data_IF_367336698397
#
_entry.id   IF_367336698397
#
_cell.length_a   1.000
_cell.length_b   1.000
_cell.length_c   1.000
_cell.angle_alpha   90.00
_cell.angle_beta   90.00
_cell.angle_gamma   90.00
#
_symmetry.space_group_name_H-M   'P 1'
#
loop_
_entity.id
_entity.type
_entity.pdbx_description
1 polymer ?
#
# COMPACT_ATOMS: atom_id res chain seq x y z
N UNK A 1 -43.73 77.69 0.87
CA UNK A 1 -44.22 76.70 1.07
C UNK A 1 -43.25 75.71 1.87
N UNK A 2 -42.18 76.35 3.38
CA UNK A 2 -41.25 75.80 3.54
C UNK A 2 -41.64 74.05 4.26
N UNK A 3 -40.87 72.65 4.23
CA UNK A 3 -41.33 72.03 5.19
C UNK A 3 -40.35 71.84 6.26
N UNK A 4 -40.81 71.34 7.01
CA UNK A 4 -40.15 71.93 8.64
C UNK A 4 -39.01 70.70 8.42
N UNK A 5 -38.01 70.71 9.62
CA UNK A 5 -36.34 69.92 9.42
C UNK A 5 -36.77 68.43 10.18
N UNK A 6 -36.82 67.53 9.38
CA UNK A 6 -37.07 65.67 10.22
C UNK A 6 -36.20 66.15 11.43
N UNK A 7 -36.63 65.61 12.35
CA UNK A 7 -36.23 65.32 13.44
C UNK A 7 -34.65 64.37 13.38
N UNK A 8 -33.73 64.38 13.93
CA UNK A 8 -32.20 63.67 13.94
C UNK A 8 -32.80 62.61 14.25
N UNK A 9 -33.46 62.18 15.27
CA UNK A 9 -33.96 60.64 16.18
C UNK A 9 -34.60 59.88 14.96
N UNK A 10 -34.89 60.49 13.40
CA UNK A 10 -35.74 59.80 12.89
C UNK A 10 -34.94 59.44 11.78
N UNK A 11 -34.46 60.02 11.83
CA UNK A 11 -32.47 59.84 10.75
C UNK A 11 -31.65 58.56 11.00
N UNK A 12 -31.61 59.02 12.48
CA UNK A 12 -30.81 57.69 12.87
C UNK A 12 -31.24 56.38 13.12
N UNK A 13 -32.91 56.38 12.83
CA UNK A 13 -33.48 55.15 13.19
C UNK A 13 -33.70 54.56 11.96
N UNK A 14 -33.95 55.57 10.19
CA UNK A 14 -33.97 55.44 9.29
C UNK A 14 -33.01 54.26 8.27
N UNK A 15 -31.50 55.04 8.96
CA UNK A 15 -30.07 54.62 8.78
C UNK A 15 -29.85 53.50 9.45
N UNK A 16 -30.60 52.94 10.70
CA UNK A 16 -30.19 51.42 11.37
C UNK A 16 -31.20 50.49 10.87
N UNK A 17 -32.36 50.56 10.37
CA UNK A 17 -32.87 50.03 9.52
C UNK A 17 -32.34 49.68 8.17
N UNK A 18 -32.04 50.50 7.46
CA UNK A 18 -31.24 50.28 6.05
C UNK A 18 -29.93 49.53 6.18
N UNK A 19 -29.49 50.03 7.41
CA UNK A 19 -27.85 48.75 7.23
C UNK A 19 -28.13 47.62 8.01
N UNK A 20 -29.41 47.40 8.95
CA UNK A 20 -29.92 46.00 9.26
C UNK A 20 -30.27 45.21 8.00
N UNK A 21 -31.37 46.00 7.42
CA UNK A 21 -31.97 44.78 6.14
C UNK A 21 -30.52 44.57 4.79
N UNK A 22 -29.42 45.82 5.15
CA UNK A 22 -28.30 45.39 3.76
C UNK A 22 -27.62 44.19 4.87
N UNK A 23 -27.24 44.28 5.81
CA UNK A 23 -26.18 42.96 6.92
C UNK A 23 -27.28 41.36 6.15
N UNK A 24 -28.56 41.17 5.56
CA UNK A 24 -29.20 40.01 5.77
C UNK A 24 -29.38 39.35 4.55
N UNK A 25 -29.04 40.61 3.58
CA UNK A 25 -28.25 40.27 1.81
C UNK A 25 -27.29 39.76 1.28
N UNK A 26 -26.12 39.84 2.50
CA UNK A 26 -24.51 39.03 1.84
C UNK A 26 -23.92 38.21 2.73
N UNK A 27 -24.61 37.17 3.10
CA UNK A 27 -23.85 35.93 3.04
C UNK A 27 -24.53 34.57 2.90
N UNK A 28 -25.50 34.54 1.94
CA UNK A 28 -25.52 33.02 0.84
C UNK A 28 -24.09 33.02 0.27
N UNK A 29 -23.35 32.62 1.52
CA UNK A 29 -21.74 32.48 0.71
C UNK A 29 -22.68 30.82 0.02
N UNK A 30 -22.72 31.33 -1.12
CA UNK A 30 -22.36 29.70 -2.25
C UNK A 30 -21.50 29.24 -1.60
N UNK A 31 -21.04 28.45 -0.86
CA UNK A 31 -20.19 27.12 -0.92
C UNK A 31 -20.33 26.17 -2.29
N UNK A 32 -19.78 26.87 -3.05
CA UNK A 32 -18.75 25.86 -3.97
C UNK A 32 -18.06 25.15 -3.72
N UNK A 33 -18.59 23.87 -3.08
CA UNK A 33 -17.75 22.73 -2.94
C UNK A 33 -17.39 22.58 -4.19
N UNK A 34 -16.08 22.81 -4.55
CA UNK A 34 -15.29 22.55 -5.79
C UNK A 34 -15.48 21.09 -5.48
N UNK A 35 -15.70 19.85 -6.09
CA UNK A 35 -15.91 18.77 -6.51
C UNK A 35 -14.64 18.76 -7.24
N UNK A 36 -13.69 18.32 -6.48
CA UNK A 36 -12.38 17.38 -7.38
C UNK A 36 -12.84 17.01 -8.42
N UNK A 37 -12.25 17.06 -9.55
CA UNK A 37 -13.02 15.93 -11.17
C UNK A 37 -12.35 15.00 -10.62
N UNK A 38 -13.24 14.09 -11.43
CA UNK A 38 -13.24 12.70 -10.63
C UNK A 38 -11.82 12.24 -11.36
N UNK A 39 -10.89 11.74 -10.82
CA UNK A 39 -10.01 11.34 -11.39
C UNK A 39 -10.60 9.80 -12.51
N UNK A 40 -9.85 9.76 -13.57
CA UNK A 40 -10.03 8.81 -14.45
C UNK A 40 -8.93 7.82 -13.94
N UNK A 41 -9.66 7.27 -13.04
CA UNK A 41 -8.87 6.07 -12.47
C UNK A 41 -8.08 4.70 -14.01
N UNK A 42 -9.16 4.15 -14.73
CA UNK A 42 -8.77 3.28 -15.57
C UNK A 42 -7.68 3.84 -16.78
N UNK A 43 -7.49 5.45 -16.68
CA UNK A 43 -6.66 6.01 -17.81
C UNK A 43 -5.27 5.81 -17.07
N UNK A 44 -5.19 6.20 -15.66
CA UNK A 44 -3.79 5.32 -14.89
C UNK A 44 -3.34 4.58 -15.07
N UNK A 45 -3.83 3.25 -14.87
CA UNK A 45 -2.91 1.96 -15.03
C UNK A 45 -2.34 1.46 -15.90
N UNK A 46 -1.15 1.01 -15.86
CA UNK A 46 0.06 0.50 -16.92
C UNK A 46 -1.16 -0.79 -17.83
N UNK A 47 -1.23 -0.33 -19.14
CA UNK A 47 -2.31 -1.58 -19.60
C UNK A 47 -1.49 -2.67 -19.79
N UNK A 48 -0.35 -3.11 -19.36
CA UNK A 48 0.80 -4.17 -19.02
C UNK A 48 0.62 -4.96 -18.69
N UNK A 49 0.30 -4.24 -16.97
CA UNK A 49 0.07 -4.78 -15.93
C UNK A 49 -1.84 -5.07 -15.87
N UNK A 50 -2.22 -4.95 -16.74
CA UNK A 50 -3.78 -5.36 -16.77
C UNK A 50 -3.74 -6.48 -17.65
N UNK A 51 -4.91 -7.12 -17.14
CA UNK A 51 -5.56 -8.74 -17.59
C UNK A 51 -5.75 -8.73 -18.51
N UNK A 52 -7.65 -7.43 -18.30
CA UNK A 52 -8.51 -7.15 -19.19
C UNK A 52 -8.75 -5.57 -18.36
N UNK A 53 -9.41 -5.26 -19.36
CA UNK A 53 -9.74 -3.39 -19.18
C UNK A 53 -10.69 -3.54 -17.99
N UNK A 54 -10.73 -2.55 -17.24
CA UNK A 54 -11.23 -1.96 -16.06
C UNK A 54 -12.31 -1.78 -16.41
N UNK A 55 -13.42 -2.62 -15.52
CA UNK A 55 -14.84 -2.70 -15.39
C UNK A 55 -15.61 -1.84 -13.95
N UNK A 56 -16.61 -1.57 -14.19
CA UNK A 56 -17.93 -1.14 -13.09
C UNK A 56 -18.85 -2.44 -12.88
N UNK A 57 -18.67 -2.53 -11.08
CA UNK A 57 -19.68 -3.83 -10.89
C UNK A 57 -20.39 -2.99 -10.22
N UNK A 58 -21.57 -3.51 -9.34
CA UNK A 58 -21.99 -3.43 -7.77
C UNK A 58 -21.57 -4.43 -6.60
N UNK A 59 -21.03 -3.85 -5.76
CA UNK A 59 -19.97 -4.34 -4.69
C UNK A 59 -20.43 -3.80 -3.60
N UNK A 60 -20.21 -4.92 -2.38
CA UNK A 60 -20.42 -4.69 -0.57
C UNK A 60 -18.79 -4.32 -0.37
N UNK A 61 -19.17 -3.12 0.15
CA UNK A 61 -17.82 -2.75 1.02
C UNK A 61 -18.06 -3.11 2.16
N UNK A 62 -16.66 -2.70 3.03
CA UNK A 62 -16.08 -3.38 4.57
C UNK A 62 -17.39 -3.25 5.53
N UNK A 63 -17.95 -2.41 5.30
CA UNK A 63 -19.60 -1.86 6.34
C UNK A 63 -20.39 -2.47 6.05
N UNK A 64 -20.99 -3.00 4.90
CA UNK A 64 -21.96 -3.23 4.27
C UNK A 64 -22.96 -2.69 3.48
N UNK A 65 -22.25 -1.72 3.28
CA UNK A 65 -22.72 -1.12 2.09
C UNK A 65 -22.20 -1.29 0.85
N UNK A 66 -23.43 -1.08 0.11
CA UNK A 66 -23.61 -1.10 -1.36
C UNK A 66 -23.13 -0.17 -2.27
N UNK A 67 -22.14 -0.36 -2.64
CA UNK A 67 -21.37 0.63 -4.26
C UNK A 67 -20.84 0.52 -5.52
N UNK A 68 -20.86 0.92 -6.37
CA UNK A 68 -20.56 0.94 -7.93
C UNK A 68 -18.84 0.51 -7.34
N UNK A 69 -17.99 -0.52 -7.73
CA UNK A 69 -16.73 -0.43 -7.72
C UNK A 69 -15.87 -0.57 -8.72
N UNK A 70 -14.90 -0.21 -8.51
CA UNK A 70 -13.80 -0.78 -9.80
C UNK A 70 -13.48 -2.31 -9.99
N UNK A 71 -13.77 -3.21 -10.75
CA UNK A 71 -12.83 -4.28 -10.87
C UNK A 71 -11.73 -4.19 -11.48
N UNK A 72 -10.33 -4.32 -10.86
CA UNK A 72 -9.19 -4.34 -11.69
C UNK A 72 -8.15 -5.87 -11.44
N UNK A 73 -8.22 -5.83 -12.42
CA UNK A 73 -7.37 -7.99 -12.58
C UNK A 73 -6.38 -7.34 -13.19
N UNK A 74 -5.53 -7.34 -12.41
CA UNK A 74 -3.89 -7.66 -12.97
C UNK A 74 -3.19 -8.40 -12.53
N UNK A 75 -1.57 -8.65 -13.19
CA UNK A 75 -0.60 -9.64 -13.10
C UNK A 75 0.21 -9.55 -11.74
N UNK A 76 -0.09 -8.16 -11.08
CA UNK A 76 -0.06 -7.95 -9.94
C UNK A 76 2.31 -8.26 -9.97
N UNK A 77 2.77 -8.31 -10.73
CA UNK A 77 4.39 -7.99 -11.32
C UNK A 77 4.41 -6.05 -11.95
N UNK A 78 4.99 -5.40 -11.83
CA UNK A 78 6.06 -4.51 -12.43
C UNK A 78 5.85 -4.70 -13.64
N UNK A 79 5.97 -4.29 -14.95
CA UNK A 79 5.98 -3.61 -16.28
C UNK A 79 6.99 -2.76 -16.42
N UNK A 80 7.18 -1.92 -15.76
CA UNK A 80 7.43 -0.80 -15.90
C UNK A 80 8.97 -0.34 -15.34
N UNK A 81 9.49 -1.29 -14.52
CA UNK A 81 10.85 -1.59 -14.28
C UNK A 81 11.50 -3.46 -13.49
N UNK A 82 12.65 -3.54 -13.62
CA UNK A 82 13.23 -4.38 -12.99
C UNK A 82 12.81 -4.53 -11.85
N UNK A 83 12.34 -5.86 -11.18
CA UNK A 83 12.94 -6.09 -10.29
C UNK A 83 14.44 -6.85 -9.65
N UNK A 84 14.34 -6.19 -8.29
CA UNK A 84 15.66 -7.06 -7.36
C UNK A 84 16.84 -5.32 -7.65
N UNK A 85 17.95 -5.75 -7.54
CA UNK A 85 18.44 -6.95 -7.16
C UNK A 85 17.94 -6.97 -4.91
N UNK A 86 17.45 -7.95 -5.03
CA UNK A 86 17.54 -7.86 -3.03
C UNK A 86 18.94 -8.43 -2.48
N UNK A 87 19.12 -9.18 -2.87
CA UNK A 87 20.69 -10.28 -1.98
C UNK A 87 21.78 -9.82 -2.67
N UNK A 88 23.12 -9.20 -2.67
CA UNK A 88 24.04 -9.48 -2.97
C UNK A 88 24.69 -10.84 -2.89
N UNK A 89 25.21 -11.38 -3.96
CA UNK A 89 25.86 -12.37 -4.26
C UNK A 89 27.13 -12.89 -3.63
N UNK A 90 27.61 -11.70 -3.60
CA UNK A 90 29.19 -11.80 -2.39
C UNK A 90 29.07 -9.86 -1.98
N UNK A 91 30.25 -9.73 -1.40
CA UNK A 91 30.92 -8.65 -0.56
C UNK A 91 31.06 -7.46 -1.82
N UNK A 92 31.18 -7.51 -3.08
CA UNK A 92 31.78 -7.40 -4.06
C UNK A 92 30.51 -6.62 -4.65
N UNK A 93 29.08 -7.24 -4.75
CA UNK A 93 27.92 -6.74 -4.83
C UNK A 93 27.29 -5.97 -4.04
N UNK A 94 26.13 -5.25 -5.07
CA UNK A 94 25.37 -4.22 -4.11
C UNK A 94 23.72 -5.05 -4.11
N UNK A 95 23.11 -5.02 -2.91
CA UNK A 95 21.44 -6.24 -2.88
C UNK A 95 20.57 -4.77 -2.98
N UNK A 96 19.55 -4.76 -2.36
CA UNK A 96 18.37 -3.91 -2.01
C UNK A 96 18.62 -3.40 -0.84
N UNK A 97 18.07 -2.63 -0.27
CA UNK A 97 17.76 -2.01 0.97
C UNK A 97 16.59 -2.45 2.26
N UNK A 98 17.49 -2.16 3.63
CA UNK A 98 16.55 -2.56 4.54
C UNK A 98 16.88 -1.10 5.63
N UNK A 99 15.84 -0.82 5.76
CA UNK A 99 16.32 -0.28 7.26
C UNK A 99 16.23 -0.89 8.89
N UNK A 100 17.82 -0.53 9.22
CA UNK A 100 18.07 -1.27 10.33
C UNK A 100 17.25 -1.27 11.64
N UNK A 101 17.20 -2.07 12.15
CA UNK A 101 16.40 -2.02 13.62
C UNK A 101 16.60 -1.61 14.83
N UNK A 102 18.35 -1.35 14.83
CA UNK A 102 18.24 -0.59 15.69
C UNK A 102 18.73 0.66 15.66
N UNK A 103 19.54 1.29 14.82
CA UNK A 103 19.20 2.90 14.79
C UNK A 103 18.40 3.36 13.56
N UNK A 104 17.20 2.91 12.70
CA UNK A 104 16.08 3.19 11.79
C UNK A 104 16.85 3.65 10.95
N UNK A 105 17.89 3.86 10.38
CA UNK A 105 18.66 4.55 8.94
C UNK A 105 18.19 3.32 8.05
N UNK A 106 18.14 3.55 6.68
CA UNK A 106 17.67 3.00 5.69
C UNK A 106 19.16 2.87 4.83
N UNK A 107 19.87 1.66 4.88
CA UNK A 107 20.62 0.80 4.52
C UNK A 107 20.55 0.28 2.74
N UNK A 108 21.90 0.63 2.21
CA UNK A 108 22.35 -0.67 0.81
C UNK A 108 22.56 -1.83 1.43
N UNK A 109 22.19 -2.49 1.35
CA UNK A 109 23.10 -4.16 1.61
C UNK A 109 23.82 -4.63 0.54
N UNK A 110 25.18 -3.72 1.15
CA UNK A 110 26.57 -4.16 0.84
C UNK A 110 27.35 -4.41 1.60
N UNK A 111 28.71 -4.32 1.29
CA UNK A 111 29.66 -4.98 1.84
C UNK A 111 29.70 -4.05 3.34
N UNK A 112 29.80 -2.96 3.68
CA UNK A 112 29.87 -1.84 4.68
C UNK A 112 28.51 -2.20 5.97
N UNK A 113 27.53 -2.57 5.30
CA UNK A 113 26.22 -2.87 6.10
C UNK A 113 26.37 -4.08 6.32
N UNK A 114 26.96 -5.13 5.67
CA UNK A 114 26.74 -6.71 6.13
C UNK A 114 27.94 -6.98 7.06
N UNK A 115 29.21 -5.89 7.15
CA UNK A 115 30.18 -5.91 7.72
C UNK A 115 29.75 -5.62 9.26
N UNK A 116 29.00 -4.43 9.09
CA UNK A 116 28.62 -3.42 10.25
C UNK A 116 27.66 -4.90 10.86
N UNK A 117 26.52 -5.75 10.59
CA UNK A 117 25.86 -6.90 10.87
C UNK A 117 26.94 -7.68 11.43
N UNK A 118 28.17 -8.02 11.18
CA UNK A 118 29.48 -9.12 11.78
C UNK A 118 29.48 -8.50 12.64
N UNK A 119 29.62 -7.40 12.84
CA UNK A 119 30.55 -6.73 14.22
C UNK A 119 29.45 -6.78 15.14
N UNK A 120 28.24 -7.10 14.88
CA UNK A 120 27.01 -7.13 15.71
C UNK A 120 27.07 -8.54 16.00
N UNK A 121 27.56 -9.77 15.36
CA UNK A 121 27.30 -11.13 16.01
C UNK A 121 26.73 -12.17 14.67
N UNK A 122 26.08 -11.80 13.71
CA UNK A 122 25.13 -11.65 12.22
C UNK A 122 26.31 -12.45 11.85
N UNK A 123 25.85 -13.31 11.10
CA UNK A 123 27.55 -14.15 10.28
C UNK A 123 26.65 -13.99 8.98
N UNK A 124 27.11 -12.81 8.42
CA UNK A 124 25.93 -12.73 7.40
C UNK A 124 26.76 -12.91 5.80
N UNK A 125 28.27 -13.77 5.75
CA UNK A 125 28.84 -13.67 4.94
C UNK A 125 30.23 -14.68 4.96
N UNK A 126 30.51 -15.99 3.91
CA UNK A 126 31.35 -16.54 4.79
C UNK A 126 32.93 -15.86 4.51
N UNK A 127 34.36 -16.33 5.03
CA UNK A 127 35.34 -16.09 4.78
C UNK A 127 35.84 -15.52 3.30
N UNK A 128 35.31 -16.44 2.42
CA UNK A 128 35.73 -16.06 1.31
C UNK A 128 34.81 -14.96 0.16
N UNK A 129 34.02 -14.13 1.39
CA UNK A 129 33.21 -13.29 1.04
C UNK A 129 31.87 -13.47 0.22
N UNK A 130 31.47 -14.72 0.14
CA UNK A 130 30.34 -15.11 -0.41
C UNK A 130 29.08 -14.95 0.74
N UNK A 131 27.81 -14.39 0.52
CA UNK A 131 26.80 -13.87 1.40
C UNK A 131 26.13 -15.27 1.20
N UNK A 132 25.49 -15.09 2.78
CA UNK A 132 24.48 -16.25 2.62
C UNK A 132 23.13 -15.53 2.73
N UNK A 133 22.25 -16.37 1.46
CA UNK A 133 21.52 -16.02 0.82
C UNK A 133 19.50 -16.98 1.22
N UNK A 134 18.58 -16.92 1.28
CA UNK A 134 17.89 -17.92 1.52
C UNK A 134 17.16 -17.39 0.14
N UNK A 135 17.15 -18.47 -1.08
CA UNK A 135 16.59 -18.15 -1.71
C UNK A 135 15.44 -19.07 -2.76
N UNK A 136 15.27 -20.30 -2.37
CA UNK A 136 14.12 -20.97 -2.37
C UNK A 136 12.99 -21.52 -1.30
N UNK A 137 12.15 -21.71 -1.78
CA UNK A 137 10.47 -21.58 -0.96
C UNK A 137 10.84 -22.55 0.28
N UNK A 138 11.29 -23.85 0.10
CA UNK A 138 11.14 -24.70 1.10
C UNK A 138 12.55 -24.03 2.87
N UNK A 139 13.26 -23.42 2.27
CA UNK A 139 14.41 -22.71 3.29
C UNK A 139 13.18 -21.55 3.74
N UNK A 140 12.67 -20.96 2.99
CA UNK A 140 11.77 -19.79 3.45
C UNK A 140 10.63 -19.94 4.52
N UNK A 141 9.86 -21.65 3.94
CA UNK A 141 9.17 -21.93 4.47
C UNK A 141 9.95 -22.56 5.90
N UNK A 142 10.97 -22.66 6.20
CA UNK A 142 11.37 -22.89 7.29
C UNK A 142 11.69 -21.56 8.31
N UNK A 143 12.26 -20.33 7.80
CA UNK A 143 12.15 -19.58 8.58
C UNK A 143 10.82 -18.81 8.92
N UNK A 144 9.36 -18.96 7.68
CA UNK A 144 8.57 -18.36 8.35
C UNK A 144 7.65 -19.19 9.37
N UNK A 145 7.89 -20.21 9.54
CA UNK A 145 7.31 -21.54 10.47
C UNK A 145 7.46 -21.27 11.89
N UNK A 146 9.04 -20.75 11.82
CA UNK A 146 9.76 -20.80 13.01
C UNK A 146 9.15 -19.69 14.08
N UNK A 147 8.49 -18.62 13.54
CA UNK A 147 7.95 -17.60 13.65
C UNK A 147 6.51 -18.05 14.72
N UNK A 148 5.51 -19.07 13.95
CA UNK A 148 4.55 -19.62 14.30
C UNK A 148 4.63 -20.41 15.20
N UNK A 149 5.59 -21.06 15.05
CA UNK A 149 6.33 -22.26 15.97
C UNK A 149 7.35 -22.33 17.88
N UNK A 150 7.05 -20.59 17.55
CA UNK A 150 8.09 -20.52 18.91
C UNK A 150 8.94 -20.83 19.09
N UNK A 151 10.19 -20.96 17.94
CA UNK A 151 11.02 -21.48 17.88
C UNK A 151 12.30 -20.57 18.56
N UNK A 152 13.57 -21.04 19.43
CA UNK A 152 14.59 -19.88 19.44
C UNK A 152 15.40 -19.99 18.42
N UNK A 153 16.43 -19.07 18.99
CA UNK A 153 17.52 -18.69 17.88
C UNK A 153 18.50 -20.06 17.43
N UNK A 154 18.46 -20.24 18.88
CA UNK A 154 19.32 -21.84 19.15
C UNK A 154 18.83 -23.02 18.00
N UNK A 155 17.77 -23.15 17.88
CA UNK A 155 16.74 -24.19 17.29
C UNK A 155 16.87 -23.44 15.36
N UNK A 156 17.02 -22.34 15.01
CA UNK A 156 16.98 -21.79 13.87
C UNK A 156 17.95 -22.08 13.24
N UNK A 157 19.50 -22.07 14.16
CA UNK A 157 20.50 -22.40 13.87
C UNK A 157 20.95 -23.39 12.87
N UNK A 158 20.27 -24.92 14.52
CA UNK A 158 20.45 -26.06 14.33
C UNK A 158 19.61 -26.87 12.50
N UNK A 159 18.58 -25.89 12.12
CA UNK A 159 18.25 -25.75 10.68
C UNK A 159 18.92 -24.74 9.84
N UNK A 160 19.81 -23.99 10.00
CA UNK A 160 20.30 -23.42 9.45
C UNK A 160 20.11 -22.48 8.26
N UNK A 161 19.13 -21.85 9.07
CA UNK A 161 17.67 -21.13 8.57
C UNK A 161 18.23 -19.24 9.47
N UNK A 162 19.58 -18.89 9.65
CA UNK A 162 20.02 -17.49 10.71
C UNK A 162 20.47 -16.96 9.73
N UNK A 163 21.48 -16.08 9.70
CA UNK A 163 22.47 -14.99 9.59
C UNK A 163 22.15 -15.19 7.74
N UNK A 164 21.05 -15.14 7.13
CA UNK A 164 20.49 -14.91 5.98
C UNK A 164 20.10 -13.60 5.61
N UNK A 165 20.63 -12.89 4.23
CA UNK A 165 19.73 -12.36 3.36
C UNK A 165 18.45 -12.95 2.85
N UNK A 166 17.31 -12.56 2.43
CA UNK A 166 16.05 -13.35 1.96
C UNK A 166 16.08 -12.90 0.68
N UNK A 167 15.78 -13.51 -0.53
CA UNK A 167 15.92 -13.22 -1.85
C UNK A 167 15.19 -14.31 -2.40
N UNK A 168 13.59 -14.26 -2.99
CA UNK A 168 12.83 -14.94 -3.29
C UNK A 168 12.63 -14.38 -4.85
N UNK A 169 12.12 -15.66 -5.60
CA UNK A 169 11.84 -15.07 -6.66
C UNK A 169 10.46 -14.90 -6.80
N UNK A 170 10.01 -13.95 -7.62
CA UNK A 170 8.63 -13.35 -7.75
C UNK A 170 8.02 -14.50 -8.58
N UNK A 171 6.71 -14.44 -9.00
CA UNK A 171 5.61 -14.86 -9.80
C UNK A 171 4.66 -13.98 -9.95
N UNK A 172 4.33 -14.19 -11.17
CA UNK A 172 3.04 -13.55 -11.86
C UNK A 172 1.98 -14.10 -11.10
N UNK A 173 0.91 -13.59 -10.39
CA UNK A 173 -0.14 -13.84 -9.93
C UNK A 173 -0.94 -12.98 -10.39
N UNK A 174 -2.22 -13.26 -10.80
CA UNK A 174 -3.88 -12.89 -11.30
C UNK A 174 -4.20 -12.26 -10.09
N UNK A 175 -4.54 -11.21 -9.44
CA UNK A 175 -5.53 -10.66 -8.93
C UNK A 175 -6.54 -9.80 -9.25
N UNK A 176 -7.80 -10.04 -8.26
CA UNK A 176 -8.24 -9.25 -8.61
C UNK A 176 -8.41 -7.61 -7.37
N UNK A 177 -8.31 -6.49 -7.91
CA UNK A 177 -8.98 -5.62 -6.71
C UNK A 177 -10.30 -4.65 -6.54
N UNK A 178 -11.40 -4.69 -6.01
CA UNK A 178 -12.13 -3.74 -6.01
C UNK A 178 -11.94 -2.72 -5.13
N UNK A 179 -12.28 -1.51 -5.72
CA UNK A 179 -11.76 0.29 -5.48
C UNK A 179 -13.40 0.65 -5.31
N UNK A 180 -13.79 1.22 -4.51
CA UNK A 180 -15.17 2.48 -4.63
C UNK A 180 -14.78 3.08 -5.61
N UNK A 181 -15.44 3.10 -6.53
CA UNK A 181 -15.61 4.29 -7.42
C UNK A 181 -15.61 5.62 -7.39
N UNK A 182 -16.50 6.16 -6.04
CA UNK A 182 -16.91 6.61 -5.22
C UNK A 182 -16.79 6.75 -3.85
N UNK A 183 -15.17 7.09 -3.88
CA UNK A 183 -15.01 7.10 -1.90
C UNK A 183 -15.54 8.02 -1.03
N UNK A 184 -15.99 7.44 -0.09
CA UNK A 184 -16.90 8.44 1.45
C UNK A 184 -16.06 8.57 1.95
N UNK A 185 -15.57 9.88 2.37
CA UNK A 185 -14.95 9.87 3.40
C UNK A 185 -15.95 10.02 4.76
N UNK A 186 -14.94 9.27 6.03
CA UNK A 186 -16.12 8.55 6.98
C UNK A 186 -14.92 10.00 8.14
N UNK A 187 -16.31 10.08 9.37
CA UNK A 187 -15.65 11.31 10.05
C UNK A 187 -14.19 10.84 10.62
N UNK A 188 -14.27 9.49 11.13
CA UNK A 188 -13.31 8.83 11.93
C UNK A 188 -12.24 8.11 11.11
N UNK A 189 -10.89 8.12 11.15
CA UNK A 189 -10.36 7.66 10.38
C UNK A 189 -9.77 5.68 11.04
N UNK A 190 -9.57 5.13 10.27
CA UNK A 190 -9.39 3.72 10.65
C UNK A 190 -8.08 2.91 10.45
N UNK A 191 -6.96 3.59 11.42
CA UNK A 191 -5.71 2.93 11.58
C UNK A 191 -5.04 1.53 11.43
N UNK A 192 -4.23 1.04 10.51
CA UNK A 192 -4.46 -0.01 10.36
C UNK A 192 -4.25 -1.12 11.18
N UNK A 193 -3.82 -0.90 12.47
CA UNK A 193 -3.81 -1.53 13.54
C UNK A 193 -5.20 -2.30 13.94
N UNK A 194 -6.89 -0.99 13.18
CA UNK A 194 -7.92 -1.52 13.95
C UNK A 194 -8.87 -1.67 12.52
N UNK A 195 -7.86 -2.00 11.50
CA UNK A 195 -8.45 -1.98 9.59
C UNK A 195 -8.88 -3.55 9.75
N UNK A 196 -10.07 -4.18 9.38
CA UNK A 196 -10.57 -5.13 8.90
C UNK A 196 -10.23 -5.61 7.61
N UNK A 197 -9.04 -5.52 7.53
CA UNK A 197 -8.89 -6.34 5.75
C UNK A 197 -8.07 -7.79 5.88
N UNK A 198 -7.73 -8.41 4.98
CA UNK A 198 -6.85 -9.78 4.74
C UNK A 198 -5.79 -8.93 4.43
N UNK A 199 -4.42 -9.09 5.05
CA UNK A 199 -3.31 -9.29 4.94
C UNK A 199 -3.06 -9.85 3.06
N UNK A 200 -3.24 -10.55 3.03
CA UNK A 200 -3.01 -11.12 1.52
C UNK A 200 -4.33 -9.62 0.22
N UNK A 201 -5.20 -8.95 0.96
CA UNK A 201 -5.31 -7.93 -0.17
C UNK A 201 -4.92 -6.99 0.21
N UNK A 202 -3.62 -6.74 0.80
CA UNK A 202 -3.01 -5.32 1.03
C UNK A 202 -3.50 -4.20 1.12
N UNK A 203 -2.72 -2.90 1.27
CA UNK A 203 -3.48 -1.88 1.32
C UNK A 203 -4.17 -0.90 0.03
N UNK A 204 -3.73 -1.75 -0.81
CA UNK A 204 -4.38 -0.94 -2.02
C UNK A 204 -3.41 -1.20 -3.30
N UNK A 205 -3.58 -0.47 -4.33
CA UNK A 205 -2.88 -1.37 -5.56
C UNK A 205 -1.63 0.47 -6.39
N UNK A 206 -0.79 0.28 -6.86
CA UNK A 206 -0.22 1.31 -7.38
C UNK A 206 -1.09 0.95 -9.26
N UNK A 207 -0.48 2.11 -9.57
CA UNK A 207 -0.79 2.53 -11.23
C UNK A 207 0.22 1.48 -12.12
N UNK A 208 0.93 1.15 -11.36
CA UNK A 208 1.34 -0.28 -12.04
C UNK A 208 1.17 -2.05 -11.71
N UNK A 209 -0.30 -1.81 -11.26
CA UNK A 209 -0.35 -3.16 -10.74
C UNK A 209 0.04 -4.10 -9.64
N UNK A 210 1.20 -3.30 -9.21
CA UNK A 210 1.64 -3.98 -8.54
C UNK A 210 0.94 -3.31 -6.60
N UNK A 211 0.73 -4.47 -5.89
CA UNK A 211 -0.58 -3.89 -4.34
C UNK A 211 0.87 -3.49 -3.47
N UNK A 212 -0.09 -2.29 -2.78
CA UNK A 212 0.66 -1.93 -1.42
C UNK A 212 0.16 -2.82 -0.52
N UNK A 213 1.40 -3.30 0.60
CA UNK A 213 1.80 -4.16 1.86
C UNK A 213 1.28 -2.89 2.92
N UNK A 214 1.15 -3.59 4.24
CA UNK A 214 1.58 -2.40 5.10
C UNK A 214 3.10 -2.22 5.36
N UNK A 215 3.63 -1.49 6.38
CA UNK A 215 4.89 -1.71 6.94
C UNK A 215 5.30 -3.20 7.44
N UNK A 216 6.27 -3.93 7.27
CA UNK A 216 6.75 -4.88 7.63
C UNK A 216 6.92 -4.88 9.13
N UNK A 217 6.49 -5.90 9.99
CA UNK A 217 7.10 -6.10 11.19
C UNK A 217 8.44 -6.84 11.22
N UNK A 218 9.38 -6.36 10.70
CA UNK A 218 10.88 -6.42 10.61
C UNK A 218 11.50 -7.13 11.71
N UNK A 219 10.54 -6.76 12.81
CA UNK A 219 11.34 -7.78 13.97
C UNK A 219 11.11 -9.49 14.32
N UNK A 220 10.24 -9.70 13.26
CA UNK A 220 10.30 -11.19 13.31
C UNK A 220 11.41 -12.10 12.63
N UNK A 221 11.82 -11.33 11.50
CA UNK A 221 12.29 -11.88 10.78
C UNK A 221 14.17 -12.00 11.23
N UNK A 222 14.62 -10.55 12.04
CA UNK A 222 15.77 -9.70 12.75
C UNK A 222 15.25 -10.62 13.95
N UNK A 223 14.56 -11.43 14.36
CA UNK A 223 15.14 -12.36 15.61
C UNK A 223 16.02 -13.46 15.49
N UNK A 224 15.99 -14.00 14.19
CA UNK A 224 16.75 -15.03 13.88
C UNK A 224 17.77 -14.55 13.12
N UNK A 225 18.18 -13.30 13.12
CA UNK A 225 19.39 -12.49 12.03
C UNK A 225 19.38 -12.39 10.47
N UNK A 226 17.84 -12.46 9.74
CA UNK A 226 17.54 -12.82 8.73
C UNK A 226 16.99 -10.80 8.02
N UNK A 227 17.03 -10.86 7.19
CA UNK A 227 16.82 -9.43 6.44
C UNK A 227 16.38 -10.18 5.36
N UNK A 228 14.97 -8.61 4.88
CA UNK A 228 14.08 -9.22 3.45
C UNK A 228 14.39 -7.82 3.09
N UNK A 229 15.09 -7.44 1.59
CA UNK A 229 15.26 -6.06 1.58
C UNK A 229 14.26 -5.67 0.62
N UNK A 230 13.96 -4.74 0.52
CA UNK A 230 13.54 -3.96 -0.53
C UNK A 230 14.44 -3.83 -1.72
N UNK A 231 14.39 -3.95 -3.26
CA UNK A 231 14.64 -3.65 -4.26
C UNK A 231 14.45 -1.92 -4.53
N UNK A 232 15.67 -1.42 -5.33
CA UNK A 232 15.40 -0.16 -5.61
C UNK A 232 13.79 0.66 -5.92
N UNK A 233 13.11 -0.08 -6.10
CA UNK A 233 11.80 0.38 -6.33
C UNK A 233 10.92 0.46 -5.28
N UNK A 234 11.27 -0.32 -3.78
CA UNK A 234 10.69 -0.69 -2.70
C UNK A 234 10.06 -1.37 -2.33
N UNK A 235 9.95 -2.44 -3.24
CA UNK A 235 9.44 -3.57 -3.31
C UNK A 235 10.68 -4.99 -2.98
N UNK A 236 9.60 -6.29 -2.45
CA UNK A 236 10.08 -7.60 -2.54
C UNK A 236 8.92 -8.42 -3.10
N UNK A 237 9.48 -9.76 -2.75
CA UNK A 237 8.75 -10.89 -3.20
C UNK A 237 8.57 -11.67 -1.21
N UNK A 238 7.27 -11.90 -1.36
CA UNK A 238 6.66 -12.38 -0.51
C UNK A 238 6.54 -13.54 -0.14
N UNK A 239 6.05 -14.41 0.67
CA UNK A 239 5.81 -15.45 1.44
C UNK A 239 5.11 -16.03 0.20
N UNK A 240 4.01 -15.90 -0.75
CA UNK A 240 3.33 -16.50 -2.04
C UNK A 240 3.68 -16.50 -3.05
N UNK A 241 5.38 -15.76 -3.39
CA UNK A 241 6.16 -15.77 -4.46
C UNK A 241 5.22 -14.49 -4.83
N UNK A 242 4.38 -13.27 -4.11
CA UNK A 242 3.82 -12.57 -4.48
C UNK A 242 4.61 -11.16 -4.71
N UNK A 243 5.03 -10.21 -5.56
CA UNK A 243 5.96 -9.16 -5.61
C UNK A 243 4.81 -8.61 -5.02
N UNK A 244 5.51 -7.11 -4.23
CA UNK A 244 4.66 -6.42 -3.45
C UNK A 244 5.91 -5.05 -2.87
N UNK A 245 4.93 -3.57 -2.48
CA UNK A 245 5.35 -2.90 -2.13
C UNK A 245 5.98 -2.07 -0.71
N UNK A 246 6.63 -2.15 0.08
CA UNK A 246 6.54 -1.91 1.42
C UNK A 246 6.73 -0.25 1.25
N UNK A 247 7.35 0.37 0.42
CA UNK A 247 7.67 1.97 0.06
C UNK A 247 7.27 1.79 -1.49
N UNK A 248 6.78 2.92 -1.71
CA UNK A 248 6.42 3.58 -3.15
C UNK A 248 7.50 3.86 -4.18
N UNK A 249 7.93 3.38 -5.47
CA UNK A 249 8.66 3.45 -5.89
C UNK A 249 9.24 4.92 -6.33
N UNK A 250 8.02 5.85 -6.25
CA UNK A 250 8.38 7.38 -6.29
C UNK A 250 9.15 7.88 -5.06
N UNK A 251 9.19 7.55 -3.64
CA UNK A 251 10.01 7.70 -2.55
C UNK A 251 11.90 7.03 -2.91
N UNK A 252 11.47 5.78 -4.08
CA UNK A 252 13.15 5.42 -3.68
C UNK A 252 13.80 5.76 -4.74
N UNK A 253 12.90 6.62 -5.98
CA UNK A 253 13.97 6.73 -6.89
C UNK A 253 14.05 8.72 -6.45
N UNK A 254 13.89 9.05 -5.22
CA UNK A 254 13.98 10.48 -4.73
C UNK A 254 12.98 11.19 -5.90
N UNK A 255 12.18 10.72 -6.69
CA UNK A 255 10.60 11.45 -7.70
C UNK A 255 9.75 12.18 -6.61
N UNK A 256 9.88 13.30 -6.60
CA UNK A 256 9.20 14.76 -5.77
C UNK A 256 8.02 15.18 -6.67
N UNK A 257 7.43 14.36 -7.51
CA UNK A 257 6.56 14.58 -8.10
C UNK A 257 4.87 14.04 -7.02
N UNK A 258 4.54 15.29 -7.27
CA UNK A 258 2.51 14.89 -6.46
C UNK A 258 1.51 13.69 -7.37
N UNK A 259 2.40 13.31 -8.07
CA UNK A 259 1.16 11.90 -9.21
C UNK A 259 0.94 11.15 -8.70
N UNK A 260 -0.43 10.94 -8.85
CA UNK A 260 -0.90 9.56 -8.46
C UNK A 260 0.04 8.65 -8.76
N UNK A 261 0.11 7.49 -7.37
CA UNK A 261 1.01 6.44 -7.81
C UNK A 261 0.22 5.72 -7.67
N UNK A 262 -1.14 5.30 -7.13
CA UNK A 262 -1.96 4.01 -6.52
C UNK A 262 -3.21 4.32 -5.96
N UNK A 263 -3.59 3.92 -5.48
CA UNK A 263 -5.09 3.74 -4.55
C UNK A 263 -4.83 2.99 -3.67
N UNK A 264 -5.47 3.44 -2.51
CA UNK A 264 -6.23 2.97 -1.22
C UNK A 264 -7.13 1.95 -1.30
N UNK A 265 -7.41 0.83 -0.86
CA UNK A 265 -8.49 0.27 -0.80
C UNK A 265 -9.79 0.67 -0.84
N UNK A 266 -9.71 1.70 0.04
CA UNK A 266 -11.15 2.74 0.37
C UNK A 266 -11.63 3.51 -0.63
N UNK A 267 -10.72 3.36 -1.82
CA UNK A 267 -10.45 4.41 -3.29
C UNK A 267 -9.85 5.55 -3.09
N UNK A 268 -9.36 5.87 -2.27
CA UNK A 268 -8.60 7.84 -2.58
C UNK A 268 -7.24 7.47 -2.94
N UNK A 269 -7.27 7.99 -3.89
CA UNK A 269 -5.82 8.33 -4.55
C UNK A 269 -4.59 8.46 -3.49
N UNK A 270 -3.64 7.83 -3.57
CA UNK A 270 -2.12 7.99 -3.07
C UNK A 270 -1.33 8.45 -4.25
N UNK A 271 -0.70 9.33 -3.65
CA UNK A 271 0.16 10.67 -4.23
C UNK A 271 1.57 9.91 -3.56
N UNK A 272 2.51 10.93 -4.88
CA UNK A 272 3.91 11.13 -4.53
C UNK A 272 4.69 12.18 -3.29
N UNK A 273 5.68 12.15 -2.52
CA UNK A 273 5.91 12.74 -1.79
C UNK A 273 5.62 13.88 -1.58
N UNK A 274 4.94 14.77 -2.72
CA UNK A 274 4.60 16.41 -2.73
C UNK A 274 3.21 16.17 -3.09
N UNK A 275 3.28 17.72 -3.12
CA UNK A 275 1.88 18.54 -3.75
C UNK A 275 2.31 18.30 -5.52
N UNK A 276 1.06 18.44 -6.27
CA UNK A 276 0.79 18.75 -7.85
C UNK A 276 1.97 20.22 -8.28
N UNK A 277 2.22 20.26 -6.85
CA UNK A 277 3.10 22.29 -7.44
C UNK A 277 4.86 21.81 -6.89
N UNK A 278 4.82 20.76 -6.52
CA UNK A 278 5.96 20.19 -5.84
C UNK A 278 6.00 20.96 -4.12
N UNK A 279 5.06 21.68 -3.64
CA UNK A 279 5.52 22.08 -2.34
C UNK A 279 5.33 20.32 -1.53
N UNK A 280 5.86 20.71 -0.14
CA UNK A 280 5.31 19.25 0.51
C UNK A 280 4.07 19.79 1.07
N UNK A 281 3.70 18.59 1.27
CA UNK A 281 2.08 18.12 1.62
C UNK A 281 2.05 18.69 3.54
N UNK A 282 1.32 19.64 3.70
CA UNK A 282 1.30 20.10 4.91
C UNK A 282 -0.31 19.80 5.76
N UNK A 283 -0.40 19.70 6.99
CA UNK A 283 -1.43 19.19 8.25
C UNK A 283 -2.05 17.73 7.49
N UNK A 284 -0.83 16.31 7.05
CA UNK A 284 -1.20 15.24 6.87
C UNK A 284 -2.04 14.82 8.24
N UNK A 285 -2.98 13.68 8.04
CA UNK A 285 -3.29 13.14 9.56
C UNK A 285 -2.19 12.09 10.03
N UNK A 286 -3.21 11.53 11.04
CA UNK A 286 -2.63 10.07 11.30
C UNK A 286 -1.96 8.99 10.66
N UNK A 287 -2.98 8.94 9.62
CA UNK A 287 -2.89 7.75 8.58
C UNK A 287 -1.94 8.52 7.35
N UNK A 288 -1.57 9.66 7.00
CA UNK A 288 -0.61 10.42 5.74
C UNK A 288 -1.68 10.87 4.59
N UNK A 289 -2.95 11.05 5.23
CA UNK A 289 -3.46 11.85 4.54
C UNK A 289 -4.03 13.08 4.78
N UNK A 290 -4.65 13.88 3.69
CA UNK A 290 -5.53 15.07 4.03
C UNK A 290 -6.16 15.38 3.10
N UNK A 291 -7.62 16.44 3.41
CA UNK A 291 -8.15 17.42 2.26
C UNK A 291 -7.36 18.18 1.77
N UNK A 292 -7.53 18.60 0.59
CA UNK A 292 -7.16 19.76 -0.42
C UNK A 292 -7.74 20.09 -1.25
N UNK A 293 -8.14 21.46 -1.37
CA UNK A 293 -8.65 22.50 -2.13
C UNK A 293 -8.26 21.91 -3.67
N UNK A 294 -9.62 21.62 -4.00
CA UNK A 294 -9.65 20.91 -5.13
C UNK A 294 -9.45 20.08 -5.85
N UNK A 295 -9.07 19.20 -5.20
CA UNK A 295 -8.63 17.55 -5.09
C UNK A 295 -8.77 16.66 -3.95
N UNK A 296 -9.83 17.24 -3.49
CA UNK A 296 -10.21 16.26 -2.01
C UNK A 296 -9.27 15.19 -1.56
N UNK A 297 -10.06 14.58 -0.61
CA UNK A 297 -8.81 13.60 0.31
C UNK A 297 -7.72 12.43 -0.21
N UNK A 298 -6.89 12.69 -0.39
CA UNK A 298 -5.65 11.55 -0.47
C UNK A 298 -4.49 11.65 0.38
N UNK A 299 -3.89 10.21 0.15
CA UNK A 299 -2.68 9.94 1.02
C UNK A 299 -0.92 10.69 0.44
N UNK A 300 -0.21 10.51 0.73
CA UNK A 300 1.36 10.83 0.28
C UNK A 300 1.45 10.06 0.59
N UNK A 301 2.57 9.38 -0.21
CA UNK A 301 3.87 8.57 0.10
C UNK A 301 5.00 9.30 0.87
N UNK A 302 5.66 8.72 1.58
CA UNK A 302 7.07 9.42 2.41
C UNK A 302 7.99 8.48 2.70
N UNK A 303 9.38 9.45 3.24
CA UNK A 303 9.84 8.21 3.81
C UNK A 303 10.09 7.86 4.83
N UNK A 304 9.35 8.62 5.88
CA UNK A 304 9.12 8.18 7.60
C UNK A 304 7.44 7.15 7.26
N UNK A 305 7.48 6.26 8.56
CA UNK A 305 6.39 5.41 8.80
C UNK A 305 5.00 6.66 8.48
N UNK A 306 4.05 6.16 8.11
CA UNK A 306 3.91 4.27 7.28
C UNK A 306 4.11 4.11 6.18
N UNK A 307 5.21 5.30 5.29
CA UNK A 307 5.75 4.98 4.15
C UNK A 307 4.42 5.21 3.25
N UNK A 308 3.18 4.63 2.78
CA UNK A 308 3.02 4.29 2.12
C UNK A 308 1.20 5.31 2.64
N UNK A 309 0.53 4.08 3.38
CA UNK A 309 -0.81 5.04 4.31
C UNK A 309 -0.77 4.15 5.18
N UNK A 310 -1.45 4.90 6.75
CA UNK A 310 -1.22 4.25 8.06
C UNK A 310 -2.66 3.87 7.96
N UNK A 311 -4.11 4.25 7.48
CA UNK A 311 -4.63 3.52 7.68
C UNK A 311 -6.21 4.03 6.65
N UNK A 312 -7.44 3.84 6.91
CA UNK A 312 -8.43 4.01 5.77
C UNK A 312 -9.07 5.27 6.37
N UNK A 313 -9.79 5.97 5.43
CA UNK A 313 -10.46 7.18 5.36
C UNK A 313 -12.06 7.28 5.41
N UNK A 314 -12.47 6.01 4.54
CA UNK A 314 -13.79 5.31 4.35
C UNK A 314 -13.68 3.76 4.59
N UNK A 315 -14.68 3.34 4.18
CA UNK A 315 -15.19 2.05 3.58
C UNK A 315 -14.44 0.90 2.54
N UNK A 316 -13.79 0.04 3.01
CA UNK A 316 -12.86 -0.41 2.14
C UNK A 316 -13.78 -1.24 0.91
N UNK A 317 -13.19 -1.15 0.01
CA UNK A 317 -13.14 -2.53 -1.21
C UNK A 317 -12.00 -3.74 -0.50
N UNK A 318 -11.62 -4.64 -1.48
CA UNK A 318 -10.89 -5.55 -1.28
C UNK A 318 -9.85 -6.17 -2.50
N UNK A 319 -8.76 -7.18 -2.20
CA UNK A 319 -8.40 -7.71 -2.93
C UNK A 319 -8.49 -9.20 -2.92
N UNK A 320 -8.85 -9.64 -4.01
CA UNK A 320 -8.50 -11.65 -4.02
C UNK A 320 -7.17 -12.28 -5.24
N UNK A 321 -7.01 -13.29 -4.40
CA UNK A 321 -6.27 -14.06 -6.22
C UNK A 321 -7.13 -14.50 -6.72
N UNK A 322 -7.11 -14.54 -8.21
CA UNK A 322 -7.47 -15.25 -9.13
C UNK A 322 -8.51 -13.63 -10.24
N UNK A 323 -9.12 -14.16 -10.89
CA UNK A 323 -10.27 -13.40 -11.56
C UNK A 323 -11.32 -13.58 -11.12
N UNK A 324 -11.73 -12.44 -9.77
CA UNK A 324 -12.89 -12.51 -9.50
C UNK A 324 -14.14 -11.81 -9.73
N UNK A 325 -15.22 -12.06 -10.01
CA UNK A 325 -16.63 -11.62 -10.37
C UNK A 325 -17.31 -10.71 -9.30
N UNK A 326 -17.38 -11.03 -8.01
CA UNK A 326 -17.73 -10.49 -6.97
C UNK A 326 -17.01 -9.79 -5.95
N UNK A 327 -17.32 -8.87 -5.25
CA UNK A 327 -16.76 -7.86 -4.30
C UNK A 327 -17.66 -7.79 -3.58
N UNK A 328 -17.34 -8.60 -1.70
CA UNK A 328 -17.86 -8.67 -0.77
C UNK A 328 -16.71 -8.33 0.25
N UNK A 329 -16.57 -7.02 0.52
CA UNK A 329 -15.69 -6.86 1.32
C UNK A 329 -15.99 -7.64 3.11
N UNK A 330 -17.10 -7.56 3.51
CA UNK A 330 -17.99 -8.22 4.66
C UNK A 330 -17.15 -9.25 4.41
N UNK A 331 -16.75 -10.82 3.63
CA UNK A 331 -16.10 -12.27 3.50
C UNK A 331 -14.39 -11.70 4.42
N UNK A 332 -13.79 -10.92 4.02
CA UNK A 332 -12.54 -10.54 3.92
C UNK A 332 -11.66 -10.87 5.31
N UNK A 333 -12.67 -10.14 6.16
CA UNK A 333 -12.10 -10.42 7.34
C UNK A 333 -11.65 -11.47 8.31
N UNK A 334 -12.22 -12.67 7.65
CA UNK A 334 -12.74 -14.20 8.53
C UNK A 334 -10.83 -14.58 7.88
N UNK A 335 -10.66 -15.23 8.90
CA UNK A 335 -9.14 -16.30 9.05
C UNK A 335 -8.98 -17.13 7.76
N UNK A 336 -8.29 -16.82 6.60
CA UNK A 336 -8.46 -17.65 5.53
C UNK A 336 -7.78 -19.01 6.04
N UNK A 337 -8.17 -20.31 6.17
CA UNK A 337 -7.97 -21.49 6.30
C UNK A 337 -8.65 -22.60 5.87
N UNK A 338 -9.12 -22.58 4.57
CA UNK A 338 -9.02 -24.21 3.86
C UNK A 338 -9.08 -24.31 2.56
N UNK A 339 -7.20 -24.96 2.23
CA UNK A 339 -7.17 -24.99 1.22
C UNK A 339 -8.06 -25.87 0.00
N UNK A 340 -8.78 -25.28 -1.23
CA UNK A 340 -9.83 -26.65 -1.92
C UNK A 340 -8.26 -27.44 -2.57
N UNK A 341 -9.07 -28.57 -1.82
CA UNK A 341 -8.45 -29.75 -2.36
C UNK A 341 -9.31 -29.65 -4.57
N UNK A 342 -8.42 -29.47 -4.87
CA UNK A 342 -8.74 -29.37 -6.23
C UNK A 342 -7.20 -30.32 -7.63
N UNK A 343 -6.91 -30.83 -6.82
CA UNK A 343 -5.98 -31.88 -7.69
C UNK A 343 -6.61 -32.50 -8.69
N UNK A 344 -6.13 -32.06 -10.28
CA UNK A 344 -6.93 -33.11 -10.98
C UNK A 344 -6.29 -34.63 -10.89
N UNK A 345 -7.09 -35.11 -10.91
CA UNK A 345 -7.09 -37.34 -11.16
C UNK A 345 -6.13 -37.37 -12.53
N UNK A 346 -4.93 -37.34 -12.58
CA UNK A 346 -4.02 -38.12 -13.43
C UNK A 346 -4.63 -38.98 -13.75
N UNK A 347 -5.15 -39.36 -14.83
CA UNK A 347 -5.83 -40.81 -15.53
C UNK A 347 -4.37 -42.21 -15.72
N UNK A 348 -4.18 -43.42 -14.89
CA UNK A 348 -3.35 -44.50 -14.79
C UNK A 348 -4.44 -44.99 -15.98
N UNK A 349 -3.51 -44.55 -17.86
CA UNK A 349 -3.91 -45.90 -18.40
C UNK A 349 -2.75 -46.89 -18.72
N UNK A 350 -3.07 -48.27 -17.91
CA UNK A 350 -2.25 -49.15 -18.03
C UNK A 350 -2.18 -49.66 -19.97
N UNK A 351 -1.11 -49.81 -20.26
CA UNK A 351 -1.47 -50.83 -21.84
C UNK A 351 -1.48 -52.34 -21.28
N UNK A 352 -2.17 -53.00 -21.49
CA UNK A 352 -3.12 -54.35 -21.85
C UNK A 352 -1.51 -54.69 -22.51
N UNK A 353 -0.63 -55.96 -22.26
CA UNK A 353 -0.22 -56.86 -23.40
C UNK A 353 -1.04 -57.77 -23.76
N UNK A 354 -0.53 -57.95 -24.79
CA UNK A 354 -1.15 -58.95 -25.89
C UNK A 354 -0.27 -59.66 -26.74
N UNK A 355 0.14 -60.53 -26.61
CA UNK A 355 0.69 -61.52 -27.42
C UNK A 355 2.17 -61.20 -28.36
#
# INVERSE_FOLDING_TARGET
MNLPPLNTELRVNLLKLVYMKLSFLGYAALCLTAHAAPVDLPALFDARALVKPITEIEGILSDGSKATVYKIVVRSLPYDHAMGPWAPATLKDKGGYWEDTVDKKFYRVDADYLKMLNKRGWEMFDADGTVHRTKDRSEFDKVARQELAGWTYEQAVKDGVTNAVIELTPSEQIVTVFLPKHPKASEQLTPLRQAKFSPRSGLGISTNGVRFFPPEPVHRITAFKNIAPLDPKGGHTGFGHEYHYHRAPSVMDDDKSGKIVGFALDGFPVRGPTEADGTAPKKLDSISGHDHDGLGYHFHVSNEWPYIVGGFKGPLGTAVLGDADICDATKTGGNGGKGGKGSPKGGKGTPKGGK
#
